data_IF_291173729101
#
_entry.id   IF_291173729101
#
_cell.length_a   1.000
_cell.length_b   1.000
_cell.length_c   1.000
_cell.angle_alpha   90.00
_cell.angle_beta   90.00
_cell.angle_gamma   90.00
#
_symmetry.space_group_name_H-M   'P 1'
#
loop_
_entity.id
_entity.type
_entity.pdbx_description
1 polymer ?
#
# COMPACT_ATOMS: atom_id res chain seq x y z
N UNK A 1 4.17 4.09 -31.65
CA UNK A 1 3.18 3.28 -30.84
C UNK A 1 2.07 4.58 -29.70
N UNK A 2 2.99 5.45 -29.46
CA UNK A 2 1.75 6.20 -28.63
C UNK A 2 1.20 7.77 -28.57
N UNK A 3 1.41 8.34 -29.99
CA UNK A 3 1.64 9.19 -30.83
C UNK A 3 0.25 9.94 -30.63
N UNK A 4 -0.52 10.67 -29.66
CA UNK A 4 -1.39 11.57 -29.66
C UNK A 4 -2.44 10.87 -27.86
N UNK A 5 -1.81 9.81 -27.26
CA UNK A 5 -2.18 9.57 -26.56
C UNK A 5 -1.88 10.13 -25.09
N UNK A 6 -2.37 9.70 -24.00
CA UNK A 6 -2.16 10.02 -22.70
C UNK A 6 -2.34 8.94 -22.11
N UNK A 7 -1.02 9.10 -21.17
CA UNK A 7 -0.69 7.90 -20.38
C UNK A 7 -0.80 8.11 -19.26
N UNK A 8 -1.56 7.54 -18.09
CA UNK A 8 -1.44 7.50 -16.94
C UNK A 8 -1.11 6.31 -16.01
N UNK A 9 0.17 6.51 -14.76
CA UNK A 9 0.18 5.96 -14.07
C UNK A 9 -0.53 5.88 -12.80
N UNK A 10 -0.49 4.21 -12.32
CA UNK A 10 -0.66 4.73 -10.81
C UNK A 10 0.65 4.81 -9.94
N UNK A 11 0.44 4.95 -8.95
CA UNK A 11 0.99 6.09 -8.22
C UNK A 11 2.09 4.44 -7.62
N UNK A 12 1.48 3.57 -6.61
CA UNK A 12 1.53 2.64 -5.46
C UNK A 12 1.85 1.20 -6.03
N UNK A 13 3.46 0.93 -6.01
CA UNK A 13 3.83 0.10 -6.88
C UNK A 13 4.30 -0.19 -8.08
N UNK A 14 3.77 1.07 -8.89
CA UNK A 14 3.66 0.87 -9.89
C UNK A 14 5.55 2.29 -10.28
N UNK A 15 5.01 3.49 -9.66
CA UNK A 15 5.89 4.48 -9.92
C UNK A 15 7.25 4.37 -8.27
N UNK A 16 6.51 4.55 -7.00
CA UNK A 16 6.89 3.69 -6.06
C UNK A 16 6.60 2.92 -5.20
N UNK A 17 7.45 2.24 -4.84
CA UNK A 17 7.64 1.09 -4.01
C UNK A 17 7.07 1.89 -2.18
N UNK A 18 5.78 2.06 -2.17
CA UNK A 18 5.37 2.47 -1.19
C UNK A 18 4.54 1.26 -0.29
N UNK A 19 5.30 -0.30 -0.40
CA UNK A 19 4.72 -1.35 0.97
C UNK A 19 5.61 -0.78 2.11
N UNK A 20 6.92 -0.60 1.98
CA UNK A 20 7.46 -0.82 3.20
C UNK A 20 6.88 0.77 3.80
N UNK A 21 6.58 1.68 3.58
CA UNK A 21 6.13 2.77 4.22
C UNK A 21 4.46 2.35 4.66
N UNK A 22 3.78 2.06 3.69
CA UNK A 22 2.42 1.77 4.25
C UNK A 22 2.45 0.49 5.51
N UNK A 23 3.07 -0.29 5.20
CA UNK A 23 3.11 -1.31 6.46
C UNK A 23 3.77 -0.77 7.64
N UNK A 24 4.85 0.55 7.75
CA UNK A 24 5.33 0.70 8.81
C UNK A 24 3.75 1.93 9.42
N UNK A 25 3.38 2.57 8.39
CA UNK A 25 2.18 3.48 8.56
C UNK A 25 0.92 2.17 10.13
N UNK A 26 0.44 1.46 8.90
CA UNK A 26 -0.31 0.39 9.63
C UNK A 26 -0.03 0.15 11.12
N UNK A 27 1.32 -0.77 10.79
CA UNK A 27 1.92 -1.30 12.38
C UNK A 27 1.85 -0.13 13.16
N UNK A 28 1.96 0.97 12.91
CA UNK A 28 2.25 2.26 14.43
C UNK A 28 0.58 2.09 14.42
N UNK A 29 -0.41 2.40 13.81
CA UNK A 29 -1.82 2.22 14.00
C UNK A 29 -2.46 0.99 15.25
N UNK A 30 -2.02 -0.17 14.49
CA UNK A 30 -2.12 -1.57 15.38
C UNK A 30 -1.60 -1.72 16.65
N UNK A 31 -0.47 -1.71 16.88
CA UNK A 31 0.48 -0.95 17.97
C UNK A 31 -0.25 0.11 18.71
N UNK A 32 -0.75 0.87 18.42
CA UNK A 32 -1.32 2.03 19.17
C UNK A 32 -2.68 1.65 19.92
N UNK A 33 -4.02 0.60 18.91
CA UNK A 33 -4.92 0.00 19.62
C UNK A 33 -4.50 -1.59 20.34
N UNK A 34 -3.18 -1.81 20.44
CA UNK A 34 -2.70 -2.73 21.47
C UNK A 34 -3.00 -4.00 20.29
N UNK A 35 -2.71 -4.10 18.84
CA UNK A 35 -2.94 -5.65 18.21
C UNK A 35 -1.42 -5.71 17.88
N UNK A 36 -1.69 -7.11 17.47
CA UNK A 36 0.01 -7.67 16.66
C UNK A 36 -0.04 -6.94 15.50
N UNK A 37 1.19 -6.87 14.96
CA UNK A 37 1.51 -6.12 13.79
C UNK A 37 1.71 -7.38 12.88
N UNK A 38 1.39 -6.73 11.49
CA UNK A 38 1.64 -7.69 10.32
C UNK A 38 3.14 -7.06 9.44
N UNK A 39 3.48 -8.53 8.69
CA UNK A 39 4.72 -8.62 7.95
C UNK A 39 4.44 -8.27 6.64
N UNK A 40 5.12 -7.40 6.13
CA UNK A 40 5.34 -6.80 4.91
C UNK A 40 4.60 -7.49 3.90
N UNK A 41 5.25 -8.52 3.56
CA UNK A 41 4.84 -9.67 2.89
C UNK A 41 3.42 -9.51 2.54
N UNK A 42 2.37 -9.20 3.80
CA UNK A 42 1.05 -9.38 3.71
C UNK A 42 0.36 -8.11 3.44
N UNK A 43 1.04 -7.33 3.65
CA UNK A 43 0.34 -6.06 3.40
C UNK A 43 0.39 -5.52 1.78
N UNK A 44 2.09 -5.54 1.28
CA UNK A 44 2.05 -6.05 -0.10
C UNK A 44 0.71 -6.69 -1.40
N UNK A 45 0.15 -7.05 -0.98
CA UNK A 45 -1.37 -8.00 -1.16
C UNK A 45 -2.15 -7.18 -1.50
N UNK A 46 -2.19 -5.78 -0.14
CA UNK A 46 -3.45 -4.85 0.04
C UNK A 46 -3.23 -3.61 -0.75
N UNK A 47 -1.90 -3.31 -1.04
CA UNK A 47 -1.61 -2.14 -1.60
C UNK A 47 -2.20 -1.70 -2.78
N UNK A 48 -2.85 -0.88 -3.25
CA UNK A 48 -3.63 -0.37 -4.29
C UNK A 48 -5.64 -1.05 -4.18
N UNK A 49 -5.54 -1.36 -3.38
CA UNK A 49 -6.71 -1.86 -3.20
C UNK A 49 -7.45 -1.33 -1.73
N UNK A 50 -7.08 -0.21 -1.43
CA UNK A 50 -7.84 0.88 -0.75
C UNK A 50 -7.31 0.61 1.03
N UNK A 51 -7.55 1.40 1.94
CA UNK A 51 -7.38 1.68 3.16
C UNK A 51 -8.43 0.73 3.81
N UNK A 52 -9.29 -0.20 3.54
CA UNK A 52 -10.78 -0.26 4.05
C UNK A 52 -9.78 -2.32 3.93
N UNK A 53 -9.25 -2.78 2.88
CA UNK A 53 -8.52 -3.84 2.89
C UNK A 53 -7.03 -4.07 4.17
N UNK A 54 -6.85 -2.93 4.29
CA UNK A 54 -5.53 -2.83 5.36
C UNK A 54 -6.39 -3.15 7.09
N UNK A 55 -7.11 -2.62 7.11
CA UNK A 55 -8.22 -2.38 8.11
C UNK A 55 -9.04 -3.87 8.85
N UNK A 56 -9.35 -4.36 7.89
CA UNK A 56 -10.14 -5.72 7.82
C UNK A 56 -9.87 -6.94 8.60
#
# INVERSE_FOLDING_TARGET
MFAGSTIVFDLDGTLIDTAPDLTGALNHVLTSEGRDTVPEADVRHMVGQGALMLIR
#
